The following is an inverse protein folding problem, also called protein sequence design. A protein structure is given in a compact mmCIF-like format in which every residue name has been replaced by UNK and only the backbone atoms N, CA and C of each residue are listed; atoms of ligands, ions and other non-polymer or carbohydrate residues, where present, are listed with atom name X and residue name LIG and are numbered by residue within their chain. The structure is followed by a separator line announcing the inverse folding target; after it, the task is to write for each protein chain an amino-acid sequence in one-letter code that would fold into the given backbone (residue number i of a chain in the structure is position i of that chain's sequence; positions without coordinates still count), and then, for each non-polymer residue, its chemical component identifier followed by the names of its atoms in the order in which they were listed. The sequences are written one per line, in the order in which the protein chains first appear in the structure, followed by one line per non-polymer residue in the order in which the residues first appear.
data_IF_553520107433
#
_entry.id   IF_553520107433
#
_cell.length_a   1.000
_cell.length_b   1.000
_cell.length_c   1.000
_cell.angle_alpha   90.00
_cell.angle_beta   90.00
_cell.angle_gamma   90.00
#
_symmetry.space_group_name_H-M   'P 1'
#
loop_
_entity.id
_entity.type
_entity.pdbx_description
1 polymer ?
#
# COMPACT_ATOMS: atom_id res chain seq x y z
N UNK A 1 2.49 -23.13 -15.04
CA UNK A 1 1.87 -22.29 -14.34
C UNK A 1 2.24 -20.81 -14.84
N UNK A 2 2.95 -20.66 -15.11
CA UNK A 2 3.49 -18.71 -15.56
C UNK A 2 2.99 -18.95 -17.00
N UNK A 3 2.72 -19.63 -17.78
CA UNK A 3 2.62 -19.74 -19.49
C UNK A 3 1.22 -19.30 -19.33
N UNK A 4 0.29 -19.51 -18.23
CA UNK A 4 -0.97 -19.02 -18.59
C UNK A 4 -1.50 -17.93 -18.27
N UNK A 5 -0.58 -16.86 -17.48
CA UNK A 5 -0.91 -15.77 -17.36
C UNK A 5 -0.51 -14.63 -18.94
N UNK A 6 0.88 -15.40 -18.84
CA UNK A 6 1.29 -14.23 -20.13
C UNK A 6 0.34 -14.68 -21.48
N UNK A 7 0.29 -15.93 -21.47
CA UNK A 7 -0.57 -16.14 -22.66
C UNK A 7 -2.00 -15.47 -22.60
N UNK A 8 -2.62 -15.58 -21.71
CA UNK A 8 -4.08 -14.45 -21.48
C UNK A 8 -3.86 -13.13 -22.16
N UNK A 9 -2.69 -12.52 -21.38
CA UNK A 9 -2.28 -11.41 -21.93
C UNK A 9 -1.92 -11.00 -23.10
N UNK A 10 -1.20 -11.64 -23.76
CA UNK A 10 -0.64 -11.73 -25.08
C UNK A 10 -2.02 -12.02 -25.92
N UNK A 11 -3.13 -12.43 -26.02
CA UNK A 11 -4.12 -12.68 -26.35
C UNK A 11 -5.12 -11.58 -25.96
N UNK A 12 -4.88 -11.03 -24.79
CA UNK A 12 -6.22 -9.76 -24.46
C UNK A 12 -4.98 -8.35 -25.11
N UNK A 13 -3.81 -8.43 -25.52
CA UNK A 13 -3.29 -6.78 -25.53
C UNK A 13 -1.78 -7.09 -26.84
N UNK A 14 -2.10 -8.27 -27.11
CA UNK A 14 -1.04 -8.68 -28.53
C UNK A 14 0.48 -9.09 -27.30
N UNK A 15 1.35 -9.55 -28.73
CA UNK A 15 2.67 -10.36 -27.94
C UNK A 15 3.50 -8.75 -26.97
N UNK A 16 3.80 -9.24 -26.16
CA UNK A 16 4.69 -8.60 -24.84
C UNK A 16 6.16 -7.90 -26.04
N UNK A 17 6.97 -7.01 -25.07
CA UNK A 17 7.74 -6.45 -25.78
C UNK A 17 9.03 -6.76 -25.15
N UNK A 18 9.98 -7.02 -26.32
CA UNK A 18 11.18 -7.22 -25.25
C UNK A 18 11.52 -8.64 -24.32
N UNK A 19 12.29 -8.86 -23.51
CA UNK A 19 12.33 -10.02 -22.46
C UNK A 19 11.34 -9.83 -21.62
N UNK A 20 10.71 -10.84 -20.45
CA UNK A 20 10.22 -10.91 -19.72
C UNK A 20 11.51 -10.34 -18.60
N UNK A 21 11.33 -9.49 -17.79
CA UNK A 21 12.21 -9.11 -16.68
C UNK A 21 12.35 -10.56 -15.66
N UNK A 22 13.44 -10.57 -15.26
CA UNK A 22 14.05 -10.94 -14.15
C UNK A 22 12.90 -11.18 -12.83
N UNK A 23 11.96 -10.40 -12.89
CA UNK A 23 11.19 -10.43 -11.55
C UNK A 23 9.49 -10.44 -12.01
N UNK A 24 9.56 -11.52 -13.39
CA UNK A 24 8.20 -11.82 -14.31
C UNK A 24 7.60 -10.51 -14.64
N UNK A 25 7.92 -9.57 -14.76
CA UNK A 25 7.32 -8.54 -15.65
C UNK A 25 7.44 -8.10 -17.11
N UNK A 26 6.23 -8.97 -17.80
CA UNK A 26 6.01 -8.68 -18.86
C UNK A 26 5.56 -6.92 -19.34
N UNK A 27 6.27 -6.58 -20.61
CA UNK A 27 5.77 -5.18 -21.00
C UNK A 27 5.17 -5.18 -21.87
N UNK A 28 4.38 -4.28 -22.23
CA UNK A 28 3.02 -3.88 -23.36
C UNK A 28 3.05 -2.63 -23.57
N UNK A 29 2.23 -2.35 -24.71
CA UNK A 29 1.81 -1.25 -24.88
C UNK A 29 -0.07 -0.98 -24.47
N UNK A 30 0.06 0.38 -23.30
CA UNK A 30 -0.72 -0.17 -22.47
C UNK A 30 -1.94 0.88 -23.22
N UNK A 31 -3.09 -0.22 -22.87
CA UNK A 31 -4.76 -0.20 -23.44
C UNK A 31 -5.35 1.26 -23.42
N UNK A 32 -5.09 1.99 -22.30
CA UNK A 32 -5.82 2.65 -21.97
C UNK A 32 -4.86 4.45 -21.97
N UNK A 33 -4.46 4.62 -22.47
CA UNK A 33 -3.95 5.16 -23.84
C UNK A 33 -2.51 4.87 -24.72
N UNK A 34 -2.98 6.23 -25.88
CA UNK A 34 -2.46 5.51 -27.21
C UNK A 34 -0.94 6.16 -27.47
N UNK A 35 -0.13 5.60 -26.24
CA UNK A 35 1.29 5.66 -26.34
C UNK A 35 1.84 5.12 -27.52
N UNK A 36 1.06 3.51 -28.01
CA UNK A 36 1.99 3.11 -29.06
C UNK A 36 1.86 3.67 -30.66
N UNK A 37 0.86 4.82 -30.87
CA UNK A 37 1.05 5.74 -32.37
C UNK A 37 1.58 6.94 -31.87
N UNK A 38 2.68 6.83 -31.03
CA UNK A 38 4.16 7.75 -30.93
C UNK A 38 5.53 7.06 -30.33
N UNK A 39 4.83 5.72 -30.63
CA UNK A 39 6.25 5.00 -31.09
C UNK A 39 7.30 5.48 -31.62
N UNK A 40 8.73 5.37 -31.18
CA UNK A 40 9.94 5.60 -32.15
C UNK A 40 10.01 7.66 -32.23
N UNK A 41 8.98 7.66 -30.90
CA UNK A 41 9.70 9.40 -30.79
C UNK A 41 8.98 9.52 -29.10
N UNK A 42 8.04 10.14 -28.82
CA UNK A 42 8.05 10.36 -27.79
C UNK A 42 7.15 8.90 -26.95
N UNK A 43 6.58 8.50 -27.34
CA UNK A 43 5.81 6.79 -27.16
C UNK A 43 6.63 5.68 -26.29
N UNK A 44 6.25 5.22 -25.40
CA UNK A 44 7.51 4.19 -24.60
C UNK A 44 6.46 3.17 -24.46
N UNK A 45 6.57 1.85 -24.40
CA UNK A 45 5.96 0.58 -23.90
C UNK A 45 6.04 0.64 -22.31
N UNK A 46 5.00 1.25 -21.65
CA UNK A 46 4.86 1.91 -19.67
C UNK A 46 3.83 0.65 -19.26
N UNK A 47 3.27 -0.38 -19.85
CA UNK A 47 2.45 -1.18 -19.29
C UNK A 47 3.12 -2.24 -18.80
N UNK A 48 3.47 -2.74 -17.90
CA UNK A 48 3.74 -3.83 -17.03
C UNK A 48 2.63 -5.21 -16.49
N UNK A 49 2.65 -6.30 -16.82
CA UNK A 49 1.79 -7.25 -16.49
C UNK A 49 2.77 -8.28 -15.63
N UNK A 50 2.72 -8.75 -14.23
CA UNK A 50 3.50 -9.96 -13.43
C UNK A 50 2.72 -10.98 -13.82
N UNK A 51 3.91 -11.90 -15.21
CA UNK A 51 3.13 -13.20 -15.23
C UNK A 51 3.24 -14.27 -13.95
N UNK A 52 4.03 -13.83 -13.17
CA UNK A 52 3.60 -14.88 -11.78
C UNK A 52 2.63 -14.76 -10.97
N UNK A 53 2.23 -13.28 -10.97
CA UNK A 53 1.70 -12.84 -9.91
C UNK A 53 0.22 -12.18 -10.86
N UNK A 54 -0.23 -11.89 -11.88
CA UNK A 54 -1.20 -11.56 -12.78
C UNK A 54 -1.65 -9.80 -12.41
N UNK A 55 -0.63 -9.77 -11.59
CA UNK A 55 -1.29 -8.14 -11.65
C UNK A 55 -0.78 -6.91 -12.11
N UNK A 56 -0.95 -5.64 -12.54
CA UNK A 56 -0.58 -5.28 -13.62
C UNK A 56 -0.86 -3.65 -13.48
N UNK A 57 0.10 -2.45 -14.29
CA UNK A 57 0.13 -1.92 -13.80
C UNK A 57 0.87 -0.86 -15.17
N UNK A 58 0.09 0.54 -15.64
CA UNK A 58 0.81 1.13 -16.48
C UNK A 58 1.75 2.33 -15.41
N UNK A 59 2.65 2.34 -15.76
CA UNK A 59 3.85 4.03 -15.22
C UNK A 59 3.54 5.14 -15.59
N UNK A 60 2.85 5.02 -16.91
CA UNK A 60 2.55 6.63 -17.39
C UNK A 60 0.96 6.65 -16.70
N UNK A 61 -0.10 5.99 -17.14
CA UNK A 61 -1.33 6.53 -16.79
C UNK A 61 -1.41 6.56 -15.17
N UNK A 62 -1.09 5.69 -14.73
CA UNK A 62 -1.30 5.23 -13.18
C UNK A 62 -2.64 3.93 -13.16
N UNK A 63 -3.26 3.60 -14.15
CA UNK A 63 -3.90 2.44 -13.99
C UNK A 63 -3.02 1.25 -13.57
N UNK A 64 -3.71 0.55 -12.97
CA UNK A 64 -3.25 -0.90 -12.23
C UNK A 64 -4.44 -1.34 -11.70
N UNK A 65 -4.10 -2.89 -11.67
CA UNK A 65 -5.34 -4.15 -11.04
C UNK A 65 -4.13 -4.97 -10.03
N UNK A 66 -5.08 -5.77 -9.68
CA UNK A 66 -4.73 -6.65 -8.56
C UNK A 66 -4.47 -8.18 -9.71
N UNK A 67 -4.95 -8.39 -10.40
CA UNK A 67 -4.99 -10.11 -11.04
C UNK A 67 -5.49 -9.79 -12.71
N UNK A 68 -5.34 -10.47 -13.14
CA UNK A 68 -5.31 -10.93 -14.96
C UNK A 68 -7.08 -10.19 -14.62
N UNK A 69 -7.79 -11.12 -14.51
CA UNK A 69 -9.24 -10.67 -14.57
C UNK A 69 -9.89 -9.46 -14.27
N UNK A 70 -8.75 -8.44 -13.33
CA UNK A 70 -9.01 -6.96 -13.18
C UNK A 70 -8.59 -6.41 -14.19
N UNK A 71 -8.06 -6.89 -14.94
CA UNK A 71 -7.72 -6.24 -16.61
C UNK A 71 -8.74 -6.71 -17.64
N UNK A 72 -9.21 -8.02 -17.55
CA UNK A 72 -10.13 -8.01 -18.34
C UNK A 72 -11.53 -7.27 -18.04
N UNK A 73 -11.88 -7.43 -16.58
CA UNK A 73 -13.07 -6.26 -16.51
C UNK A 73 -12.92 -4.74 -17.02
N UNK A 74 -11.96 -4.35 -17.25
CA UNK A 74 -11.43 -3.15 -16.64
C UNK A 74 -11.11 -2.38 -18.64
N UNK A 75 -11.23 -3.22 -19.31
CA UNK A 75 -11.04 -3.42 -20.63
C UNK A 75 -12.35 -3.55 -21.10
N UNK A 76 -13.70 -4.22 -19.99
CA UNK A 76 -14.99 -4.98 -20.78
C UNK A 76 -15.07 -5.65 -21.98
N UNK A 77 -13.73 -6.87 -21.73
CA UNK A 77 -13.46 -8.22 -21.83
C UNK A 77 -14.64 -8.99 -21.14
N UNK A 78 -15.20 -10.24 -21.58
CA UNK A 78 -15.02 -11.46 -20.68
C UNK A 78 -14.09 -12.43 -20.66
N UNK A 79 -13.78 -12.66 -19.13
CA UNK A 79 -12.73 -13.48 -18.53
C UNK A 79 -13.22 -14.56 -18.92
N UNK A 80 -12.98 -15.07 -19.96
CA UNK A 80 -13.20 -16.80 -20.24
C UNK A 80 -11.72 -18.06 -19.88
N UNK A 81 -11.51 -18.47 -18.92
CA UNK A 81 -10.53 -19.57 -18.61
C UNK A 81 -10.78 -21.10 -19.75
N UNK A 82 -9.38 -21.22 -20.11
CA UNK A 82 -9.29 -22.42 -20.62
C UNK A 82 -8.64 -23.51 -19.47
N UNK A 83 -9.91 -24.52 -19.31
CA UNK A 83 -10.12 -25.58 -19.10
C UNK A 83 -8.96 -25.92 -17.97
N UNK A 84 -9.59 -26.62 -16.35
CA UNK A 84 -9.04 -27.05 -15.40
C UNK A 84 -8.62 -25.45 -14.21
N UNK A 85 -9.50 -25.26 -13.22
CA UNK A 85 -8.87 -24.75 -11.78
C UNK A 85 -8.34 -23.98 -11.83
N UNK A 86 -8.62 -22.37 -11.36
CA UNK A 86 -8.38 -21.30 -10.65
C UNK A 86 -8.66 -21.94 -9.17
N UNK A 87 -7.65 -23.30 -9.12
CA UNK A 87 -7.54 -23.14 -7.65
C UNK A 87 -6.77 -22.76 -7.26
N UNK A 88 -6.70 -22.23 -5.79
CA UNK A 88 -5.95 -21.13 -4.89
C UNK A 88 -4.18 -21.95 -4.76
N UNK A 89 -3.78 -21.18 -5.65
CA UNK A 89 -2.39 -21.28 -5.61
C UNK A 89 -1.86 -22.16 -4.34
N UNK A 90 -1.38 -23.92 -4.52
CA UNK A 90 -0.20 -24.38 -3.95
C UNK A 90 0.04 -23.37 -3.23
N UNK A 91 0.18 -23.55 -1.41
CA UNK A 91 0.40 -23.19 -0.70
C UNK A 91 2.64 -23.29 -0.99
N UNK A 92 2.84 -22.12 -1.31
CA UNK A 92 4.40 -21.84 -1.74
C UNK A 92 4.70 -21.47 -0.56
N UNK A 93 5.71 -21.97 0.21
CA UNK A 93 5.97 -21.79 1.58
C UNK A 93 7.05 -20.49 1.29
N UNK A 94 6.88 -19.55 1.86
CA UNK A 94 7.67 -17.98 1.48
C UNK A 94 8.91 -18.04 1.14
N UNK A 95 8.93 -18.12 -0.12
CA UNK A 95 10.99 -18.46 -0.85
C UNK A 95 11.41 -17.47 -0.27
N UNK A 96 12.25 -17.56 0.78
CA UNK A 96 13.67 -16.43 0.93
C UNK A 96 13.84 -15.41 -0.11
N UNK A 97 13.74 -14.21 -0.07
CA UNK A 97 13.78 -13.68 -0.95
C UNK A 97 15.26 -13.26 -1.65
N UNK A 98 14.96 -13.64 -3.19
CA UNK A 98 16.14 -14.00 -3.83
C UNK A 98 16.79 -12.74 -4.20
N UNK A 99 16.40 -11.65 -3.86
CA UNK A 99 16.73 -10.11 -4.10
C UNK A 99 16.34 -9.02 -3.79
N UNK A 100 17.29 -8.12 -3.38
CA UNK A 100 17.21 -6.74 -2.41
C UNK A 100 15.82 -5.96 -2.85
N UNK A 101 14.80 -5.41 -2.45
CA UNK A 101 13.93 -4.60 -2.54
C UNK A 101 14.53 -3.20 -2.96
N UNK A 102 13.75 -2.42 -3.87
CA UNK A 102 14.12 -0.91 -3.84
C UNK A 102 14.22 0.04 -2.70
N UNK A 103 13.78 -0.89 -1.94
CA UNK A 103 14.03 0.13 -0.62
C UNK A 103 14.62 -0.27 0.53
N UNK A 104 15.37 -1.94 0.19
CA UNK A 104 16.39 -2.10 1.26
C UNK A 104 17.45 -1.23 1.16
N UNK A 105 17.89 -0.39 0.11
CA UNK A 105 18.82 0.61 0.00
C UNK A 105 18.90 1.58 0.33
N UNK A 106 17.71 2.25 0.99
CA UNK A 106 17.02 3.55 1.57
C UNK A 106 17.37 3.95 2.75
N UNK A 107 18.21 2.99 3.88
CA UNK A 107 18.02 3.06 4.77
C UNK A 107 18.71 4.63 5.50
N UNK A 108 19.75 5.26 4.70
CA UNK A 108 19.97 6.53 4.45
C UNK A 108 19.41 7.42 4.42
N UNK A 109 18.50 7.83 3.35
CA UNK A 109 17.22 7.76 2.80
C UNK A 109 16.44 8.22 3.71
N UNK A 110 15.87 7.15 4.34
CA UNK A 110 14.57 6.82 5.53
C UNK A 110 14.86 7.40 6.53
N UNK A 111 16.48 7.65 7.26
CA UNK A 111 16.88 7.87 7.86
C UNK A 111 16.64 9.69 8.29
N UNK A 112 17.12 10.12 7.16
CA UNK A 112 16.99 11.42 6.90
C UNK A 112 15.69 12.17 6.96
N UNK A 113 14.82 11.20 6.35
CA UNK A 113 13.00 11.64 6.75
C UNK A 113 12.88 11.70 7.69
N UNK A 114 13.13 10.82 8.73
CA UNK A 114 13.23 10.46 9.89
C UNK A 114 13.59 11.79 11.01
N UNK A 115 14.99 12.25 10.86
CA UNK A 115 15.70 13.12 11.42
C UNK A 115 15.00 14.60 11.63
N UNK A 116 14.15 14.83 10.42
CA UNK A 116 13.28 16.18 10.04
C UNK A 116 12.39 16.31 10.51
N UNK A 117 11.78 15.15 10.49
CA UNK A 117 9.82 15.46 10.61
C UNK A 117 9.41 15.91 11.61
N UNK A 118 9.85 15.93 12.73
CA UNK A 118 9.45 17.23 14.31
C UNK A 118 9.27 18.62 13.68
N UNK A 119 10.05 19.10 13.02
CA UNK A 119 10.66 20.63 12.82
C UNK A 119 10.06 20.74 11.82
N UNK A 120 9.09 19.95 10.87
CA UNK A 120 8.94 20.29 9.12
C UNK A 120 7.06 20.39 9.37
N UNK A 121 6.88 21.01 8.09
CA UNK A 121 5.54 20.96 7.46
C UNK A 121 4.51 19.30 8.01
N UNK A 122 5.54 18.34 7.82
CA UNK A 122 4.97 17.17 7.72
C UNK A 122 3.94 16.90 9.65
N UNK A 123 4.61 17.73 10.37
CA UNK A 123 4.64 17.41 11.72
C UNK A 123 3.13 17.88 12.08
N UNK A 124 3.49 19.54 11.67
CA UNK A 124 2.37 20.56 11.43
C UNK A 124 0.63 19.84 10.96
N UNK A 125 0.93 18.69 9.78
CA UNK A 125 0.12 18.26 9.34
C UNK A 125 -0.77 16.95 10.04
N UNK A 126 0.55 16.29 10.77
CA UNK A 126 0.60 15.02 11.88
C UNK A 126 -0.55 15.90 12.56
N UNK A 127 -0.21 16.84 13.56
CA UNK A 127 -0.71 17.35 14.47
C UNK A 127 -2.36 17.78 14.06
N UNK A 128 -2.55 18.33 13.36
CA UNK A 128 -3.91 18.64 12.61
C UNK A 128 -4.87 17.59 12.47
N UNK A 129 -4.03 16.23 12.29
CA UNK A 129 -4.79 14.88 12.37
C UNK A 129 -4.49 14.61 13.56
N UNK A 130 -4.54 15.02 14.44
CA UNK A 130 -4.47 14.67 15.98
C UNK A 130 -3.27 13.77 16.40
N UNK A 131 -2.47 13.10 15.32
CA UNK A 131 -1.32 12.21 15.54
C UNK A 131 -0.12 12.83 16.64
N UNK A 132 0.29 12.52 17.47
CA UNK A 132 1.04 12.67 18.42
C UNK A 132 2.59 12.64 17.79
N UNK A 133 3.56 13.33 18.27
CA UNK A 133 5.05 13.20 18.33
C UNK A 133 5.39 12.08 18.69
N UNK A 134 5.01 11.40 19.46
CA UNK A 134 5.15 9.62 20.05
C UNK A 134 4.89 8.80 19.27
N UNK A 135 3.56 8.85 18.84
CA UNK A 135 3.23 7.58 17.89
C UNK A 135 4.21 7.97 16.04
N UNK A 136 4.17 9.44 15.58
CA UNK A 136 5.20 9.51 14.40
C UNK A 136 6.32 8.85 14.85
N UNK A 137 7.07 9.02 15.73
CA UNK A 137 8.21 8.39 16.41
C UNK A 137 8.22 7.01 16.09
N UNK A 138 6.89 6.57 17.32
CA UNK A 138 7.05 4.90 16.95
C UNK A 138 6.98 4.60 15.54
N UNK A 139 5.98 4.99 14.58
CA UNK A 139 5.69 4.28 13.53
C UNK A 139 6.70 4.38 12.65
N UNK A 140 8.09 5.32 13.00
CA UNK A 140 9.05 5.91 12.01
C UNK A 140 8.57 6.54 11.38
N UNK A 141 7.94 8.04 11.26
CA UNK A 141 7.16 8.19 10.32
C UNK A 141 8.53 9.67 9.95
N UNK A 142 9.05 10.06 8.63
CA UNK A 142 9.03 10.97 8.39
C UNK A 142 8.92 12.09 6.99
N UNK A 143 9.90 13.40 7.09
CA UNK A 143 9.15 14.17 6.26
C UNK A 143 10.12 13.84 5.18
N UNK A 144 9.42 13.98 3.76
CA UNK A 144 10.03 13.94 2.71
C UNK A 144 10.36 15.43 2.46
N UNK A 145 11.95 15.74 2.28
CA UNK A 145 12.42 16.80 1.75
C UNK A 145 12.70 16.74 0.51
N UNK A 146 12.90 17.99 0.13
CA UNK A 146 13.18 18.63 -1.40
C UNK A 146 14.50 18.10 -1.81
N UNK A 147 15.64 18.68 -1.06
CA UNK A 147 16.98 18.25 -1.37
C UNK A 147 17.20 17.24 0.06
N UNK A 148 17.76 15.99 -0.55
CA UNK A 148 18.16 14.97 -0.12
C UNK A 148 20.04 14.90 0.58
N UNK A 149 20.05 14.58 1.98
CA UNK A 149 21.48 14.40 2.03
C UNK A 149 21.92 12.90 2.35
N UNK A 150 21.77 12.23 1.12
CA UNK A 150 21.94 10.75 1.00
C UNK A 150 23.72 10.95 -0.06
N UNK A 151 24.10 9.92 0.16
CA UNK A 151 25.55 9.46 -0.46
C UNK A 151 25.31 8.96 -1.88
N UNK A 152 25.83 9.51 -2.72
CA UNK A 152 25.99 9.45 -4.33
C UNK A 152 25.29 8.27 -4.66
N UNK A 153 26.01 6.93 -3.83
CA UNK A 153 25.76 5.21 -3.77
C UNK A 153 24.00 5.13 -3.87
N UNK A 154 23.59 5.76 -2.88
CA UNK A 154 21.88 5.56 -2.59
C UNK A 154 21.54 6.61 -3.12
N UNK A 155 21.81 8.04 -4.04
CA UNK A 155 21.19 8.55 -5.03
C UNK A 155 21.26 7.75 -6.11
N UNK A 156 22.54 7.03 -7.01
CA UNK A 156 21.81 6.66 -8.00
C UNK A 156 21.29 5.53 -7.97
N UNK A 157 21.34 4.51 -6.54
CA UNK A 157 19.95 3.63 -6.39
C UNK A 157 18.63 3.96 -6.70
N UNK A 158 18.56 5.09 -5.84
CA UNK A 158 17.06 5.76 -6.03
C UNK A 158 16.42 6.43 -7.34
N UNK A 159 17.51 6.51 -8.26
CA UNK A 159 17.55 7.57 -9.66
C UNK A 159 17.29 5.76 -10.30
N UNK A 160 17.54 4.81 -10.35
CA UNK A 160 17.54 3.38 -11.04
C UNK A 160 16.06 2.73 -10.26
N UNK A 161 15.61 2.93 -9.06
CA UNK A 161 14.37 2.34 -8.52
C UNK A 161 13.16 3.39 -8.54
N UNK A 162 13.51 4.65 -9.75
CA UNK A 162 12.38 5.95 -9.79
C UNK A 162 12.13 6.23 -8.57
N UNK A 163 12.81 6.23 -7.42
CA UNK A 163 12.18 6.90 -6.44
C UNK A 163 12.96 8.16 -6.57
N UNK A 164 13.78 8.82 -6.86
CA UNK A 164 14.53 9.88 -7.29
C UNK A 164 14.35 9.87 -8.61
N UNK A 165 13.83 12.06 -8.98
CA UNK A 165 14.19 12.58 -10.26
C UNK A 165 15.33 12.82 -11.36
N UNK A 166 15.51 12.19 -11.24
CA UNK A 166 17.21 12.12 -12.36
C UNK A 166 17.86 13.36 -12.44
N UNK A 167 16.89 14.22 -13.74
CA UNK A 167 16.91 15.42 -14.13
C UNK A 167 16.95 16.99 -12.56
N UNK A 168 16.16 16.50 -11.81
CA UNK A 168 15.74 17.50 -10.96
C UNK A 168 16.64 17.28 -9.70
N UNK A 169 17.19 15.74 -9.34
CA UNK A 169 17.45 15.32 -7.47
C UNK A 169 16.70 15.82 -6.89
N UNK A 170 15.31 15.36 -7.22
CA UNK A 170 14.19 15.87 -6.20
C UNK A 170 13.65 14.38 -6.09
N UNK A 171 13.34 14.16 -4.56
CA UNK A 171 12.37 12.65 -4.37
C UNK A 171 11.37 12.71 -5.06
N UNK A 172 10.11 11.76 -5.69
CA UNK A 172 9.29 11.22 -5.74
C UNK A 172 8.28 11.62 -4.30
N UNK A 173 8.83 11.48 -3.31
CA UNK A 173 8.22 11.96 -1.97
C UNK A 173 8.27 13.07 -1.38
N UNK A 174 9.44 14.40 -2.16
CA UNK A 174 8.99 15.32 -1.72
C UNK A 174 8.07 16.16 -1.04
N UNK A 175 7.58 16.95 -0.11
CA UNK A 175 6.75 17.33 0.54
C UNK A 175 5.92 16.18 0.56
N UNK A 176 5.91 15.31 1.64
CA UNK A 176 5.29 13.96 2.07
C UNK A 176 5.54 13.54 3.36
N UNK A 177 4.07 13.43 4.23
CA UNK A 177 4.78 12.31 5.19
C UNK A 177 4.82 11.02 4.61
N UNK A 178 6.34 10.55 5.23
CA UNK A 178 6.73 9.33 4.27
C UNK A 178 6.38 8.00 5.96
N UNK A 179 5.91 7.31 5.29
CA UNK A 179 5.98 6.05 6.57
C UNK A 179 6.68 4.76 5.79
N UNK A 180 8.28 4.57 6.03
CA UNK A 180 8.40 3.06 5.49
C UNK A 180 8.01 1.93 6.48
N UNK A 181 7.65 0.66 6.02
CA UNK A 181 7.13 -0.36 6.79
C UNK A 181 7.62 -1.53 6.58
N UNK A 182 8.09 -2.60 7.13
CA UNK A 182 8.34 -1.78 8.73
C UNK A 182 9.40 -0.97 9.09
N UNK A 183 9.25 0.19 10.58
CA UNK A 183 10.53 0.99 10.56
C UNK A 183 11.93 0.77 10.52
N UNK A 184 12.33 -0.46 10.51
CA UNK A 184 13.54 -1.13 10.85
C UNK A 184 13.34 -1.96 9.18
N UNK A 185 14.95 -2.10 8.01
CA UNK A 185 14.62 -2.79 7.12
C UNK A 185 13.42 -2.79 6.01
N UNK A 186 12.89 -1.72 5.95
CA UNK A 186 11.56 -1.54 5.29
C UNK A 186 11.20 -2.51 3.90
N UNK A 187 10.27 -2.92 4.13
CA UNK A 187 10.15 -3.22 2.64
C UNK A 187 8.83 -2.79 1.48
N UNK A 188 8.24 -2.06 2.01
CA UNK A 188 7.22 -0.86 1.79
C UNK A 188 7.40 0.71 2.48
N UNK A 189 7.54 1.41 1.29
CA UNK A 189 7.07 2.84 1.49
C UNK A 189 5.99 3.73 1.08
N UNK A 190 5.33 4.08 2.39
CA UNK A 190 4.17 4.65 1.88
C UNK A 190 4.07 6.38 2.01
N UNK A 191 3.64 6.88 1.40
CA UNK A 191 3.16 8.60 1.26
C UNK A 191 2.35 9.24 1.12
N UNK A 192 2.15 10.52 2.29
CA UNK A 192 0.97 11.29 1.88
C UNK A 192 1.50 12.24 1.58
N UNK A 193 1.03 12.87 0.18
CA UNK A 193 1.90 14.29 -0.20
C UNK A 193 1.14 15.00 1.04
N UNK A 194 1.60 16.77 1.29
CA UNK A 194 1.10 17.41 2.03
C UNK A 194 0.31 18.50 0.89
N UNK A 195 -0.97 18.87 1.42
CA UNK A 195 -1.71 19.75 0.13
C UNK A 195 -0.21 21.22 0.17
N UNK A 196 -0.44 22.08 -1.04
CA UNK A 196 0.26 23.00 -1.45
C UNK A 196 0.32 23.98 -0.63
N UNK A 197 -0.34 23.96 -0.32
CA UNK A 197 -0.14 25.71 1.24
C UNK A 197 0.47 24.91 2.22
N UNK A 198 0.41 24.09 2.39
CA UNK A 198 1.05 23.53 3.98
C UNK A 198 2.44 23.88 3.47
N UNK A 199 3.29 23.86 2.20
CA UNK A 199 4.72 23.31 1.91
C UNK A 199 5.43 25.08 1.85
N UNK A 200 6.56 25.19 1.82
CA UNK A 200 7.79 26.14 0.98
C UNK A 200 7.14 26.10 -0.51
N UNK A 201 7.48 26.85 -0.91
CA UNK A 201 7.18 27.13 -2.58
C UNK A 201 8.36 26.20 -3.45
N UNK A 202 8.14 26.00 -4.65
CA UNK A 202 8.41 24.90 -5.35
C UNK A 202 9.30 23.45 -5.10
N UNK A 203 8.52 23.19 -3.11
CA UNK A 203 8.64 21.88 -2.87
C UNK A 203 8.92 20.74 -3.90
N UNK A 204 7.87 20.72 -5.21
CA UNK A 204 7.97 19.66 -5.63
C UNK A 204 7.84 20.25 -7.19
N UNK A 205 9.15 19.44 -8.18
CA UNK A 205 9.02 20.39 -9.53
C UNK A 205 8.13 19.50 -10.40
N UNK A 206 6.93 18.48 -9.70
CA UNK A 206 6.03 17.75 -9.97
C UNK A 206 4.58 17.71 -9.68
N UNK A 207 3.37 17.64 -10.65
CA UNK A 207 2.11 18.22 -10.27
C UNK A 207 1.64 16.69 -9.58
N UNK A 208 1.03 16.86 -8.32
CA UNK A 208 0.27 15.60 -8.02
C UNK A 208 -0.87 15.22 -8.30
N UNK A 209 -1.06 14.00 -8.19
CA UNK A 209 -2.25 13.24 -9.19
C UNK A 209 -3.35 12.57 -7.71
N UNK A 210 -2.95 12.34 -7.34
CA UNK A 210 -2.93 11.56 -6.62
C UNK A 210 -2.47 12.12 -4.67
N UNK A 211 -3.15 11.99 -3.69
CA UNK A 211 -2.63 12.63 -2.25
C UNK A 211 -1.98 11.19 -1.60
N UNK A 212 -1.90 10.38 -2.14
CA UNK A 212 -0.84 9.06 -2.19
C UNK A 212 -0.14 8.16 -2.97
N UNK A 213 1.18 7.88 -2.10
CA UNK A 213 1.90 6.83 -3.60
C UNK A 213 2.40 5.80 -2.67
N UNK A 214 2.90 4.87 -3.01
CA UNK A 214 3.02 3.47 -2.93
C UNK A 214 4.23 2.71 -3.46
N UNK A 215 5.56 2.48 -2.89
CA UNK A 215 6.95 1.64 -3.98
C UNK A 215 7.05 0.73 -2.56
N UNK A 216 7.49 -0.51 -3.55
CA UNK A 216 8.01 -1.76 -2.94
C UNK A 216 6.70 -3.11 -2.72
N UNK A 217 6.67 -4.07 -2.21
CA UNK A 217 5.78 -4.90 -2.00
C UNK A 217 5.31 -5.20 -1.27
N UNK A 218 3.81 -4.66 -1.16
CA UNK A 218 2.67 -4.61 -0.17
C UNK A 218 2.25 -6.37 -0.05
N UNK A 219 3.40 -6.84 0.60
CA UNK A 219 2.58 -8.40 0.72
C UNK A 219 1.96 -8.66 2.20
N UNK A 220 1.84 -7.72 2.71
CA UNK A 220 1.25 -7.74 4.09
C UNK A 220 0.37 -6.95 4.38
N UNK A 221 -0.72 -6.46 5.36
CA UNK A 221 -1.18 -5.17 6.24
C UNK A 221 -0.59 -5.00 6.53
N UNK A 222 0.08 -3.35 6.05
CA UNK A 222 1.49 -2.55 6.82
C UNK A 222 0.72 -1.97 8.42
N UNK A 223 1.47 -2.12 9.00
CA UNK A 223 1.28 -2.18 10.63
C UNK A 223 1.85 -3.89 11.10
N UNK A 224 1.45 -4.82 10.25
CA UNK A 224 1.34 -6.28 10.60
C UNK A 224 2.74 -6.51 11.18
N UNK A 225 4.07 -5.74 11.55
CA UNK A 225 5.30 -6.21 12.28
C UNK A 225 4.57 -5.84 13.68
N UNK A 226 3.95 -5.15 13.83
CA UNK A 226 3.34 -5.09 15.38
C UNK A 226 2.97 -6.03 15.81
N UNK A 227 2.54 -7.48 15.33
CA UNK A 227 1.53 -8.45 15.68
C UNK A 227 3.06 -9.25 16.60
N UNK A 228 2.88 -9.52 17.61
CA UNK A 228 3.50 -10.33 18.95
C UNK A 228 2.40 -11.49 19.21
N UNK A 229 3.71 -12.63 19.54
CA UNK A 229 2.40 -14.11 19.92
C UNK A 229 1.15 -13.93 20.40
N UNK A 230 1.75 -12.82 21.48
CA UNK A 230 -0.06 -12.54 22.20
C UNK A 230 -0.78 -11.77 21.48
N UNK A 231 -0.57 -11.37 20.34
CA UNK A 231 -1.69 -10.69 19.52
C UNK A 231 -2.79 -11.21 19.49
N UNK A 232 -4.33 -10.98 20.03
CA UNK A 232 -5.47 -12.21 19.70
C UNK A 232 -6.35 -10.92 18.69
N UNK A 233 -6.29 -9.77 18.58
CA UNK A 233 -7.08 -9.03 17.93
C UNK A 233 -6.71 -8.68 16.77
N UNK A 234 -6.90 -8.25 15.70
CA UNK A 234 -6.53 -7.18 14.78
C UNK A 234 -7.40 -6.67 14.63
N UNK A 235 -7.48 -4.95 14.17
CA UNK A 235 -8.61 -4.06 14.00
C UNK A 235 -7.55 -3.53 12.45
N UNK A 236 -9.18 -3.95 11.61
CA UNK A 236 -8.40 -3.44 10.26
C UNK A 236 -8.83 -2.61 10.14
N UNK A 237 -8.21 -1.32 9.11
CA UNK A 237 -8.87 0.13 8.56
C UNK A 237 -8.44 0.26 7.41
N UNK A 238 -8.97 0.84 6.28
CA UNK A 238 -8.18 1.24 4.87
C UNK A 238 -6.95 2.75 4.86
N UNK A 239 -6.70 3.21 5.82
CA UNK A 239 -5.91 4.48 5.70
C UNK A 239 -4.93 4.29 6.85
N UNK A 240 -3.67 5.21 6.23
CA UNK A 240 -2.66 5.04 7.05
C UNK A 240 -3.37 6.15 8.69
N UNK A 241 -3.87 7.21 8.46
CA UNK A 241 -4.41 7.93 9.57
C UNK A 241 -5.33 7.47 10.47
N UNK A 242 -6.30 6.03 9.98
CA UNK A 242 -7.06 5.36 11.01
C UNK A 242 -6.06 4.62 11.66
N UNK A 243 -4.98 4.22 11.22
CA UNK A 243 -4.07 3.16 11.76
C UNK A 243 -3.37 3.50 12.30
N UNK A 244 -2.69 5.10 12.12
CA UNK A 244 -2.46 5.67 12.88
C UNK A 244 -3.14 6.40 14.91
N UNK A 245 -3.92 6.83 14.48
CA UNK A 245 -5.58 7.03 15.28
C UNK A 245 -5.78 5.82 16.18
N UNK A 246 -6.16 4.25 15.60
CA UNK A 246 -6.22 3.33 15.99
C UNK A 246 -5.06 2.98 17.17
N UNK A 247 -4.06 2.88 16.34
CA UNK A 247 -3.08 2.61 17.64
C UNK A 247 -2.73 3.61 18.49
N UNK A 248 -2.59 4.78 18.26
CA UNK A 248 -2.63 5.47 19.64
C UNK A 248 -3.85 5.65 20.63
N UNK A 249 -4.93 5.15 19.74
CA UNK A 249 -6.01 4.51 21.44
C UNK A 249 -5.91 3.68 21.74
N UNK A 250 -5.92 2.73 20.91
CA UNK A 250 -5.25 1.20 21.68
C UNK A 250 -4.33 0.91 22.37
N UNK A 251 -3.05 1.26 21.76
CA UNK A 251 -2.16 1.03 23.01
C UNK A 251 -1.74 0.33 24.39
N UNK A 252 -2.11 1.78 25.02
CA UNK A 252 -2.17 1.69 26.18
C UNK A 252 -3.37 1.01 26.66
N UNK A 253 -4.20 0.35 26.11
CA UNK A 253 -5.65 0.11 26.83
C UNK A 253 -5.77 -1.51 26.66
N UNK A 254 -4.95 -2.11 25.54
CA UNK A 254 -5.41 -3.07 25.13
C UNK A 254 -4.26 -3.74 23.96
N UNK A 255 -3.09 -4.20 25.21
CA UNK A 255 -2.07 -4.25 24.81
C UNK A 255 -2.28 -5.79 23.83
N UNK A 256 -2.95 -6.46 23.66
CA UNK A 256 -3.32 -8.10 22.56
C UNK A 256 -3.81 -7.52 21.45
N UNK A 257 -4.43 -6.58 20.78
CA UNK A 257 -4.88 -5.43 19.81
C UNK A 257 -3.57 -4.70 19.25
N UNK A 258 -3.31 -5.45 17.91
CA UNK A 258 -2.73 -4.22 16.90
C UNK A 258 -3.97 -3.63 15.60
N UNK A 259 -3.58 -2.47 15.52
CA UNK A 259 -4.48 -1.78 14.16
C UNK A 259 -2.98 -2.02 12.64
N UNK A 260 -3.42 -2.35 11.82
CA UNK A 260 -3.32 -2.45 10.80
C UNK A 260 -4.22 -1.91 9.79
N UNK A 261 -3.66 -1.51 8.84
CA UNK A 261 -4.43 -1.00 7.14
C UNK A 261 -4.07 -1.80 5.84
N UNK A 262 -4.73 -1.54 5.49
CA UNK A 262 -4.97 -2.39 3.62
C UNK A 262 -4.10 -1.13 2.28
N UNK A 263 -4.10 0.23 2.87
CA UNK A 263 -3.56 0.83 2.12
C UNK A 263 -4.43 1.31 0.67
N UNK A 264 -5.86 1.71 1.23
CA UNK A 264 -6.75 2.44 0.84
C UNK A 264 -8.00 0.85 0.32
N UNK A 265 -8.98 1.01 -0.29
CA UNK A 265 -10.14 0.69 -0.64
C UNK A 265 -10.40 -0.90 -1.06
N UNK A 266 -9.10 -0.71 -1.49
CA UNK A 266 -8.99 -2.17 -2.93
C UNK A 266 -7.70 -2.70 -2.37
N UNK A 267 -7.23 -3.86 -1.94
CA UNK A 267 -6.40 -4.50 -1.36
C UNK A 267 -5.81 -5.26 -2.68
N UNK A 268 -4.54 -5.58 -2.27
CA UNK A 268 -3.74 -6.43 -3.27
C UNK A 268 -4.07 -7.48 -2.98
N UNK A 269 -4.17 -8.98 -3.74
CA UNK A 269 -4.47 -10.08 -3.47
C UNK A 269 -3.51 -11.00 -2.58
N UNK A 270 -2.21 -10.41 -2.57
CA UNK A 270 -1.32 -10.81 -1.12
C UNK A 270 -2.03 -10.04 0.12
N UNK A 271 -2.83 -9.16 0.13
CA UNK A 271 -3.15 -8.74 1.38
C UNK A 271 -4.40 -9.42 1.86
N UNK A 272 -5.41 -9.84 0.58
CA UNK A 272 -6.33 -10.44 1.10
C UNK A 272 -5.94 -12.36 1.23
N UNK A 273 -5.14 -12.33 0.23
CA UNK A 273 -4.04 -13.89 0.97
C UNK A 273 -3.77 -13.95 2.25
N UNK A 274 -2.92 -12.78 3.19
CA UNK A 274 -2.89 -12.72 4.35
C UNK A 274 -3.93 -13.43 5.44
N UNK A 275 -4.63 -12.19 4.92
CA UNK A 275 -5.80 -12.70 5.97
C UNK A 275 -6.51 -14.24 5.79
N UNK A 276 -6.47 -14.64 4.71
CA UNK A 276 -6.72 -16.01 4.61
C UNK A 276 -6.04 -17.09 5.04
N UNK A 277 -4.72 -16.81 5.27
CA UNK A 277 -3.50 -17.58 6.10
C UNK A 277 -3.56 -17.28 7.64
N UNK A 278 -4.00 -16.44 8.38
CA UNK A 278 -3.76 -16.10 9.10
C UNK A 278 -5.55 -16.32 9.82
N UNK A 279 -6.24 -17.03 10.32
CA UNK A 279 -7.32 -17.36 10.73
C UNK A 279 -7.19 -17.30 12.37
N UNK A 280 -6.33 -16.99 12.93
CA UNK A 280 -5.69 -17.61 14.64
C UNK A 280 -6.08 -15.83 15.27
N UNK A 281 -6.01 -14.91 14.60
CA UNK A 281 -6.62 -13.80 15.04
C UNK A 281 -8.39 -13.44 15.32
N UNK A 282 -8.92 -12.91 15.50
CA UNK A 282 -9.70 -12.56 15.62
C UNK A 282 -9.84 -10.79 14.81
N UNK A 283 -10.76 -10.46 13.70
CA UNK A 283 -10.62 -9.51 13.13
C UNK A 283 -12.06 -8.17 13.40
N UNK A 284 -11.26 -7.23 13.84
CA UNK A 284 -12.10 -6.03 13.88
C UNK A 284 -12.39 -5.12 12.59
N UNK A 285 -12.87 -5.07 11.63
CA UNK A 285 -13.29 -4.30 10.42
C UNK A 285 -13.65 -3.03 10.20
N UNK A 286 -13.32 -2.18 10.19
CA UNK A 286 -13.88 -0.45 10.24
C UNK A 286 -13.81 -0.04 8.90
N UNK A 287 -14.73 0.19 8.26
CA UNK A 287 -14.54 0.48 6.75
C UNK A 287 -14.73 2.01 7.04
N UNK A 288 -14.63 2.89 6.46
CA UNK A 288 -14.89 4.49 5.85
C UNK A 288 -16.40 4.67 5.48
N UNK A 289 -17.04 5.42 5.80
CA UNK A 289 -18.84 5.40 5.66
C UNK A 289 -19.19 5.93 4.16
N UNK A 290 -18.07 5.34 3.44
CA UNK A 290 -18.80 4.95 2.15
C UNK A 290 -19.07 4.47 0.99
N UNK A 291 -19.20 4.15 -0.05
CA UNK A 291 -19.28 3.07 -1.42
C UNK A 291 -18.25 2.34 -1.36
N UNK A 292 -17.26 2.83 -1.46
CA UNK A 292 -15.72 2.07 -1.55
C UNK A 292 -15.39 1.50 -0.15
N UNK A 293 -15.70 1.97 1.19
CA UNK A 293 -15.72 1.00 2.62
C UNK A 293 -16.27 -0.69 1.83
N UNK A 294 -17.22 -0.02 1.96
CA UNK A 294 -18.64 -0.93 1.91
C UNK A 294 -18.19 -1.93 0.96
N UNK A 295 -17.54 -1.87 -0.29
CA UNK A 295 -16.74 -2.87 -1.26
C UNK A 295 -15.42 -3.48 -0.51
N UNK A 296 -14.62 -2.22 0.09
CA UNK A 296 -13.49 -3.06 1.10
C UNK A 296 -13.76 -3.92 1.82
N UNK A 297 -14.93 -3.50 3.04
CA UNK A 297 -15.64 -4.22 3.75
C UNK A 297 -15.83 -5.90 3.16
N UNK A 298 -16.55 -5.98 2.27
CA UNK A 298 -16.95 -7.39 1.70
C UNK A 298 -15.47 -8.15 0.98
N UNK A 299 -14.74 -7.52 0.69
CA UNK A 299 -13.56 -8.28 -0.25
C UNK A 299 -12.55 -8.90 1.20
N UNK A 300 -12.10 -8.17 2.17
CA UNK A 300 -11.79 -8.74 3.17
C UNK A 300 -11.99 -9.50 4.10
N UNK A 301 -13.47 -9.34 4.36
CA UNK A 301 -14.71 -10.31 5.50
C UNK A 301 -14.48 -11.98 4.91
N UNK A 302 -14.75 -11.40 2.71
CA UNK A 302 -14.59 -12.87 2.49
C UNK A 302 -12.99 -13.77 2.32
N UNK A 303 -12.30 -12.85 2.76
CA UNK A 303 -11.14 -13.83 2.70
C UNK A 303 -10.76 -14.15 3.64
N UNK A 304 -10.95 -13.44 4.73
CA UNK A 304 -11.07 -14.43 6.58
C UNK A 304 -11.84 -14.94 6.63
N UNK A 305 -12.88 -15.07 6.03
CA UNK A 305 -14.06 -16.21 5.84
C UNK A 305 -13.51 -17.12 5.35
N UNK A 306 -12.91 -17.23 4.37
CA UNK A 306 -12.04 -18.12 3.37
C UNK A 306 -11.19 -19.37 4.18
N UNK A 307 -10.49 -18.31 4.63
CA UNK A 307 -9.10 -19.19 5.97
C UNK A 307 -9.92 -19.91 7.49
N UNK A 308 -11.30 -19.69 7.19
CA UNK A 308 -11.81 -20.12 8.66
C UNK A 308 -11.71 -19.26 10.17
N UNK A 309 -11.47 -18.07 9.15
CA UNK A 309 -11.52 -16.65 10.70
C UNK A 309 -12.19 -16.05 11.12
N UNK A 310 -12.65 -15.77 12.27
CA UNK A 310 -13.14 -15.00 12.58
C UNK A 310 -13.24 -12.99 12.20
N UNK A 311 -14.56 -12.49 12.32
CA UNK A 311 -14.49 -11.34 11.98
C UNK A 311 -15.70 -10.69 12.89
N UNK A 312 -15.83 -9.32 12.98
CA UNK A 312 -17.03 -8.49 13.41
C UNK A 312 -16.80 -7.43 12.38
N UNK A 313 -17.52 -6.63 12.07
CA UNK A 313 -17.62 -5.07 11.36
C UNK A 313 -18.04 -3.88 12.70
N UNK A 314 -17.50 -3.07 12.33
CA UNK A 314 -17.45 -1.74 13.09
C UNK A 314 -18.24 -0.64 12.47
N UNK A 315 -19.48 -0.53 11.94
CA UNK A 315 -19.34 1.33 10.86
C UNK A 315 -19.14 2.33 11.63
N UNK A 316 -18.69 3.33 11.27
CA UNK A 316 -18.17 4.39 11.52
C UNK A 316 -19.34 5.42 12.09
N UNK A 317 -19.71 5.95 13.56
CA UNK A 317 -20.85 6.27 13.86
C UNK A 317 -21.20 7.46 12.70
N UNK A 318 -22.80 8.11 12.85
CA UNK A 318 -23.03 9.09 11.75
C UNK A 318 -22.47 10.42 12.22
N UNK A 319 -21.67 10.51 13.01
CA UNK A 319 -21.08 12.01 13.16
C UNK A 319 -19.86 12.10 13.33
N UNK A 320 -19.35 11.11 12.77
CA UNK A 320 -17.59 11.21 12.07
C UNK A 320 -17.58 10.84 10.35
N UNK A 321 -16.97 11.46 9.95
CA UNK A 321 -16.79 11.57 8.73
C UNK A 321 -15.69 10.40 8.27
N UNK A 322 -14.68 9.75 9.16
CA UNK A 322 -13.74 8.80 8.80
C UNK A 322 -13.19 8.12 10.57
N UNK A 323 -12.71 6.61 10.24
CA UNK A 323 -12.19 5.98 11.46
C UNK A 323 -11.38 6.71 12.54
N UNK A 324 -10.17 7.85 11.69
CA UNK A 324 -9.38 8.88 12.38
C UNK A 324 -10.55 9.30 13.22
N UNK A 325 -10.97 10.45 13.47
CA UNK A 325 -12.10 11.48 14.07
C UNK A 325 -12.71 10.28 15.00
N UNK A 326 -13.37 9.06 14.46
CA UNK A 326 -14.30 8.21 15.69
C UNK A 326 -13.08 7.99 16.71
N UNK A 327 -11.94 7.36 16.40
CA UNK A 327 -11.09 7.08 17.32
C UNK A 327 -10.66 8.14 17.68
N UNK A 328 -10.27 9.21 17.64
CA UNK A 328 -9.68 10.40 18.20
C UNK A 328 -10.78 11.27 19.80
N UNK A 329 -12.00 11.12 18.97
CA UNK A 329 -13.24 11.54 19.89
C UNK A 329 -13.24 10.38 21.24
N UNK A 330 -12.64 9.24 21.02
CA UNK A 330 -12.48 8.47 21.77
C UNK A 330 -14.22 7.42 21.77
N UNK A 331 -14.34 7.44 20.73
CA UNK A 331 -15.83 7.07 20.39
C UNK A 331 -16.26 5.45 21.26
N UNK A 332 -17.35 5.41 21.93
CA UNK A 332 -17.60 4.49 23.04
C UNK A 332 -18.21 3.19 22.46
N UNK A 333 -18.48 3.31 21.27
CA UNK A 333 -18.40 2.07 20.49
C UNK A 333 -17.67 1.12 20.23
N UNK A 334 -16.42 2.10 19.58
CA UNK A 334 -15.14 0.83 19.56
C UNK A 334 -14.78 0.44 20.91
N UNK A 335 -15.19 0.52 22.09
CA UNK A 335 -14.66 0.44 23.21
C UNK A 335 -15.71 -0.26 24.35
N UNK A 336 -16.76 -0.28 24.78
CA UNK A 336 -18.02 -0.63 25.02
C UNK A 336 -18.74 -2.25 24.16
N UNK A 337 -18.41 -2.37 22.97
CA UNK A 337 -18.76 -3.58 22.38
C UNK A 337 -17.72 -4.36 22.20
N UNK A 338 -16.47 -4.34 22.21
CA UNK A 338 -15.45 -4.64 22.23
C UNK A 338 -15.44 -4.82 23.71
N UNK A 339 -15.93 -5.77 24.22
CA UNK A 339 -15.59 -6.60 25.53
C UNK A 339 -14.52 -7.42 25.31
N UNK A 340 -13.04 -6.90 25.08
CA UNK A 340 -11.95 -7.07 25.25
C UNK A 340 -11.84 -8.01 26.65
N UNK A 341 -11.96 -9.25 26.40
CA UNK A 341 -12.23 -10.14 28.10
C UNK A 341 -10.99 -10.01 28.61
N UNK A 342 -10.88 -8.94 29.69
CA UNK A 342 -9.78 -8.86 31.24
C UNK A 342 -9.90 -10.63 31.23
N UNK A 343 -9.24 -11.39 30.79
CA UNK A 343 -9.31 -12.93 31.56
C UNK A 343 -7.91 -12.65 31.21
#
# INVERSE_FOLDING_TARGET
MTDDILQLTEELLGAHIGEISHRGWATFWCPFHDDKKQAGTTGLPNFGVNVDEGNWNCFRCGKKGGSIRSLYKDLGEDFSPRGADYSPVVPRKPRARKYESEVDRLDEAIADTRNKVISSPAMHYLHSRGITPYTALLYGLGYGRKYHQVSNSVEEAAIHSALLHKRYHNWFWAGSVVYADPPIQPTVLNVRYLPEETLPPKTRPFKIRKNHRTWGDRLVPLGSWRIKPDTKTIIVVEGLFDMLAGAQTTASLYPQVVVVYTNGSNPSFHITKWFEEHPQYHYLLIPDPDKAGTAWLEQVSRAIYAGGGSWQSFPVPRNFDDPDEAFLAGCPQFYRRCRWSKR
#
